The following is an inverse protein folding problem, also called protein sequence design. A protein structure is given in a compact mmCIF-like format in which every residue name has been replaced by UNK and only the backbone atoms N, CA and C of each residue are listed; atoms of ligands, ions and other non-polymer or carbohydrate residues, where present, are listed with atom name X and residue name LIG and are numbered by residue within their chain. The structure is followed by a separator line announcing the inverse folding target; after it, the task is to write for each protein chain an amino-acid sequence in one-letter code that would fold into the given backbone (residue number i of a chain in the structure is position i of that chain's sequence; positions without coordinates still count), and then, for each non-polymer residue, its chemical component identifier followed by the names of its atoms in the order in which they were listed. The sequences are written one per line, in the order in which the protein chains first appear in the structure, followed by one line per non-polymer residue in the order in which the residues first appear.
data_IF_337823134141
#
_entry.id   IF_337823134141
#
_cell.length_a   1.000
_cell.length_b   1.000
_cell.length_c   1.000
_cell.angle_alpha   90.00
_cell.angle_beta   90.00
_cell.angle_gamma   90.00
#
_symmetry.space_group_name_H-M   'P 1'
#
loop_
_entity.id
_entity.type
_entity.pdbx_description
1 polymer ?
#
# COMPACT_ATOMS: atom_id res chain seq x y z
N UNK A 1 -26.64 -7.72 3.52
CA UNK A 1 -26.75 -6.99 2.76
C UNK A 1 -25.55 -7.97 1.42
N UNK A 2 -26.47 -8.12 0.56
CA UNK A 2 -25.84 -9.01 -0.69
C UNK A 2 -24.24 -8.62 -1.50
N UNK A 3 -23.57 -9.27 -1.99
CA UNK A 3 -22.11 -8.91 -1.37
C UNK A 3 -22.09 -7.93 -3.00
N UNK A 4 -22.69 -7.53 -3.70
CA UNK A 4 -22.80 -6.95 -5.00
C UNK A 4 -22.93 -5.11 -4.35
N UNK A 5 -23.98 -5.57 -3.73
CA UNK A 5 -24.34 -4.33 -2.40
C UNK A 5 -23.02 -3.64 -1.69
N UNK A 6 -21.89 -4.83 -1.13
CA UNK A 6 -20.88 -4.46 -0.57
C UNK A 6 -19.93 -4.11 -1.56
N UNK A 7 -19.36 -4.67 -2.69
CA UNK A 7 -18.58 -4.29 -3.23
C UNK A 7 -18.74 -2.73 -3.88
N UNK A 8 -20.19 -2.55 -4.16
CA UNK A 8 -20.23 -1.03 -4.54
C UNK A 8 -20.21 0.02 -3.48
N UNK A 9 -20.80 -0.31 -1.84
CA UNK A 9 -20.31 0.26 -1.36
C UNK A 9 -18.83 0.64 -1.02
N UNK A 10 -17.88 -0.89 -0.68
CA UNK A 10 -16.35 0.08 -0.88
C UNK A 10 -16.06 0.75 -2.03
N UNK A 11 -16.24 0.63 -3.63
CA UNK A 11 -16.39 1.41 -4.60
C UNK A 11 -16.70 2.93 -3.79
N UNK A 12 -17.96 3.23 -3.85
CA UNK A 12 -17.89 4.74 -3.26
C UNK A 12 -17.23 5.28 -1.97
N UNK A 13 -16.62 4.38 -1.14
CA UNK A 13 -15.88 4.73 -0.05
C UNK A 13 -14.81 5.34 -0.90
N UNK A 14 -14.02 3.99 -1.60
CA UNK A 14 -12.49 4.23 -1.95
C UNK A 14 -12.61 6.10 -3.08
N UNK A 15 -13.84 6.04 -3.83
CA UNK A 15 -13.80 7.03 -4.90
C UNK A 15 -14.27 8.74 -3.75
N UNK A 16 -15.03 8.26 -2.65
CA UNK A 16 -14.81 9.56 -1.93
C UNK A 16 -13.68 9.68 -0.91
N UNK A 17 -12.93 8.98 -0.99
CA UNK A 17 -11.35 9.07 -0.38
C UNK A 17 -10.74 9.57 -1.03
N UNK A 18 -10.70 8.70 -2.42
CA UNK A 18 -9.81 9.68 -3.48
C UNK A 18 -10.47 11.20 -3.76
N UNK A 19 -11.10 11.37 -4.06
CA UNK A 19 -12.07 12.93 -4.23
C UNK A 19 -11.66 14.32 -2.68
N UNK A 20 -11.82 13.72 -1.82
CA UNK A 20 -11.22 14.38 -0.56
C UNK A 20 -10.00 14.68 -0.54
N UNK A 21 -8.67 13.81 -1.01
CA UNK A 21 -7.55 14.19 -1.62
C UNK A 21 -7.24 14.89 -2.93
N UNK A 22 -8.39 14.75 -3.59
CA UNK A 22 -7.86 15.20 -5.16
C UNK A 22 -8.30 17.06 -4.93
N UNK A 23 -9.20 17.32 -4.49
CA UNK A 23 -10.11 18.71 -4.05
C UNK A 23 -8.86 19.16 -3.13
N UNK A 24 -7.97 18.71 -2.51
CA UNK A 24 -6.83 19.76 -1.39
C UNK A 24 -5.99 19.37 -2.55
N UNK A 25 -5.65 19.22 -3.38
CA UNK A 25 -4.66 18.85 -4.70
C UNK A 25 -3.36 17.49 -4.22
N UNK A 26 -3.78 17.34 -3.05
CA UNK A 26 -2.82 15.88 -2.74
C UNK A 26 -2.81 15.14 -4.06
N UNK A 27 -1.37 14.46 -4.43
CA UNK A 27 -1.11 13.51 -5.76
C UNK A 27 -1.02 12.00 -4.99
N UNK A 28 -2.23 11.35 -5.64
CA UNK A 28 -2.08 10.14 -5.11
C UNK A 28 -0.66 9.03 -6.43
N UNK A 29 0.11 8.41 -5.46
CA UNK A 29 1.56 7.62 -5.72
C UNK A 29 1.33 6.29 -5.50
N UNK A 30 1.62 5.49 -6.17
CA UNK A 30 2.15 3.95 -6.86
C UNK A 30 3.47 3.47 -6.04
N UNK A 31 3.75 3.07 -4.73
CA UNK A 31 5.06 2.79 -4.46
C UNK A 31 5.38 1.43 -5.27
N UNK A 32 4.89 0.41 -5.55
CA UNK A 32 5.16 -1.00 -6.07
C UNK A 32 5.47 -1.49 -4.79
N UNK A 33 4.39 -2.52 -4.34
CA UNK A 33 4.32 -3.16 -3.53
C UNK A 33 5.64 -4.67 -3.30
N UNK A 34 6.80 -4.40 -4.34
CA UNK A 34 7.99 -5.58 -4.23
C UNK A 34 8.95 -4.64 -4.13
N UNK A 35 9.72 -5.15 -2.97
CA UNK A 35 10.96 -4.11 -2.71
C UNK A 35 12.36 -4.82 -2.12
N UNK A 36 13.59 -4.55 -2.50
CA UNK A 36 14.73 -5.48 -2.51
C UNK A 36 15.18 -6.08 -1.12
N UNK A 37 14.38 -4.50 0.11
CA UNK A 37 15.33 -4.91 0.73
C UNK A 37 13.68 -5.06 2.10
N UNK A 38 13.19 -5.90 3.12
CA UNK A 38 12.22 -5.98 3.97
C UNK A 38 12.70 -4.49 4.96
N UNK A 39 11.29 -4.35 5.00
CA UNK A 39 11.22 -2.97 5.87
C UNK A 39 11.29 -3.24 7.01
N UNK A 40 11.70 -2.32 8.29
CA UNK A 40 12.22 -2.92 9.56
C UNK A 40 11.21 -2.12 10.20
N UNK A 41 10.46 -3.09 10.77
CA UNK A 41 9.49 -2.85 12.40
C UNK A 41 9.52 -4.20 12.90
N UNK A 42 9.75 -3.65 14.29
CA UNK A 42 10.01 -5.49 15.19
C UNK A 42 8.90 -5.82 15.06
N UNK A 43 7.40 -5.57 14.93
CA UNK A 43 6.13 -6.42 15.35
C UNK A 43 5.60 -6.67 14.37
N UNK A 44 6.81 -6.76 12.82
CA UNK A 44 5.43 -6.90 11.92
C UNK A 44 6.47 -7.85 10.72
N UNK A 45 5.93 -9.10 10.73
CA UNK A 45 6.63 -10.34 10.04
C UNK A 45 6.47 -9.73 8.18
N UNK A 46 7.17 -9.84 7.82
CA UNK A 46 7.63 -9.82 5.99
C UNK A 46 7.51 -11.24 5.39
N UNK A 47 6.31 -10.90 4.08
CA UNK A 47 6.35 -11.41 3.43
C UNK A 47 7.42 -11.79 2.58
N UNK A 48 8.39 -12.99 2.36
CA UNK A 48 9.52 -13.16 0.63
C UNK A 48 8.51 -13.47 -0.08
N UNK A 49 9.19 -13.10 -1.25
CA UNK A 49 8.97 -13.18 -2.86
C UNK A 49 10.25 -13.95 -3.45
N UNK A 50 10.20 -15.09 -4.41
CA UNK A 50 11.02 -15.47 -5.47
C UNK A 50 10.77 -14.34 -6.45
N UNK A 51 11.96 -13.99 -6.87
CA UNK A 51 11.45 -12.93 -8.20
C UNK A 51 12.08 -13.65 -9.01
N UNK A 52 13.37 -14.33 -8.60
CA UNK A 52 13.93 -15.30 -10.01
C UNK A 52 14.59 -16.51 -9.14
N UNK A 53 15.04 -17.47 -9.81
CA UNK A 53 15.97 -18.54 -8.89
C UNK A 53 17.28 -17.55 -8.24
N UNK A 54 17.89 -16.48 -8.54
CA UNK A 54 18.93 -16.16 -7.78
C UNK A 54 18.32 -14.85 -6.83
N UNK A 55 17.11 -14.26 -6.90
CA UNK A 55 16.64 -13.33 -6.19
C UNK A 55 15.53 -13.31 -5.37
N UNK A 56 15.46 -12.77 -4.42
CA UNK A 56 14.08 -12.49 -3.29
C UNK A 56 14.00 -11.06 -3.28
N UNK A 57 12.84 -10.59 -3.45
CA UNK A 57 11.99 -9.65 -2.84
C UNK A 57 10.97 -9.36 -1.92
N UNK A 58 10.70 -8.44 -1.37
CA UNK A 58 9.51 -8.77 -0.03
C UNK A 58 8.59 -7.89 -0.26
N UNK A 59 7.11 -8.17 -0.03
CA UNK A 59 6.29 -7.56 -0.10
C UNK A 59 6.38 -6.36 1.22
N UNK A 60 6.12 -4.84 0.61
CA UNK A 60 6.20 -4.06 1.15
C UNK A 60 4.52 -3.85 2.76
N UNK A 61 5.36 -3.63 4.02
CA UNK A 61 4.70 -3.86 4.81
C UNK A 61 3.64 -2.46 5.09
N UNK A 62 4.29 -1.08 4.19
CA UNK A 62 4.15 0.09 4.41
C UNK A 62 4.73 0.59 3.13
N UNK A 63 4.07 1.83 2.51
CA UNK A 63 4.70 2.40 1.62
C UNK A 63 5.46 3.33 2.17
N UNK A 64 6.07 3.69 3.56
CA UNK A 64 6.28 4.85 3.93
C UNK A 64 7.54 5.28 3.48
N UNK A 65 8.44 4.31 3.07
CA UNK A 65 10.13 4.02 3.28
C UNK A 65 9.72 4.95 1.25
N UNK A 66 8.68 4.13 0.81
CA UNK A 66 9.13 4.56 -0.81
C UNK A 66 8.80 6.02 -1.12
N UNK A 67 7.54 6.24 -0.06
CA UNK A 67 6.90 7.56 0.10
C UNK A 67 7.69 8.65 0.54
N UNK A 68 8.84 8.42 2.07
CA UNK A 68 9.95 9.22 2.38
C UNK A 68 10.58 9.75 1.18
N UNK A 69 11.07 8.57 0.52
CA UNK A 69 11.86 8.95 -1.02
C UNK A 69 11.53 10.01 -1.87
N UNK A 70 10.16 9.62 -2.24
CA UNK A 70 8.90 10.76 -3.27
C UNK A 70 9.32 12.23 -2.31
N UNK A 71 9.09 11.96 -0.79
CA UNK A 71 9.31 13.34 -0.42
C UNK A 71 10.94 13.88 -0.41
N UNK A 72 11.77 13.33 -0.48
CA UNK A 72 12.60 13.96 -0.72
C UNK A 72 12.78 14.30 -2.28
N UNK A 73 12.74 14.10 -3.12
CA UNK A 73 12.83 14.19 -4.34
C UNK A 73 11.46 15.39 -4.97
N UNK A 74 11.06 15.68 -3.32
CA UNK A 74 10.00 16.82 -4.41
C UNK A 74 8.67 16.77 -4.41
N UNK A 75 7.91 15.42 -4.71
CA UNK A 75 6.94 15.30 -4.42
C UNK A 75 5.84 15.93 -4.22
N UNK A 76 6.09 16.72 -3.23
CA UNK A 76 4.84 17.94 -2.02
C UNK A 76 4.23 16.86 -1.54
N UNK A 77 2.69 16.90 -1.04
CA UNK A 77 1.75 16.33 -0.57
C UNK A 77 1.20 15.32 -1.59
N UNK A 78 1.54 14.13 -1.01
CA UNK A 78 1.01 12.72 -1.69
C UNK A 78 0.21 11.82 -0.69
N UNK A 79 -0.68 11.38 -1.25
CA UNK A 79 -0.65 9.97 -0.38
C UNK A 79 -0.79 8.58 -1.23
N UNK A 80 -1.21 7.39 -0.49
CA UNK A 80 -1.30 6.74 -1.01
C UNK A 80 -2.18 5.48 -0.62
N UNK A 81 -2.87 4.55 -1.54
CA UNK A 81 -4.27 4.06 -1.37
C UNK A 81 -4.46 3.07 -2.46
N UNK A 82 -3.46 1.70 -1.65
CA UNK A 82 -3.48 0.34 -2.24
C UNK A 82 -3.22 -1.00 -1.00
N UNK A 83 -2.53 -2.08 -1.67
CA UNK A 83 -2.26 -2.99 -0.61
C UNK A 83 -0.98 -2.71 0.13
N UNK A 84 -1.41 -3.35 1.25
CA UNK A 84 -0.02 -3.96 2.21
C UNK A 84 0.03 -5.39 2.41
N UNK A 85 1.27 -5.98 2.84
CA UNK A 85 1.34 -7.40 3.16
C UNK A 85 1.63 -7.18 4.70
N UNK A 86 1.12 -7.73 5.43
CA UNK A 86 1.47 -8.52 7.21
C UNK A 86 1.62 -9.67 7.72
N UNK A 87 2.75 -10.89 7.22
CA UNK A 87 2.95 -12.33 7.33
C UNK A 87 2.00 -12.88 8.91
N UNK A 88 1.50 -13.35 8.93
CA UNK A 88 0.34 -13.77 9.93
C UNK A 88 -0.68 -13.20 10.51
N UNK A 89 -0.89 -12.00 9.59
CA UNK A 89 -1.84 -10.95 10.42
C UNK A 89 -3.40 -11.44 9.36
N UNK A 90 -3.95 -12.72 10.12
CA UNK A 90 -5.24 -13.21 9.31
C UNK A 90 -6.46 -12.72 10.24
N UNK A 91 -7.29 -12.08 9.59
CA UNK A 91 -8.76 -11.96 10.51
C UNK A 91 -10.08 -12.94 10.11
N UNK A 92 -10.48 -13.54 10.69
CA UNK A 92 -12.27 -14.26 10.69
C UNK A 92 -12.19 -13.68 9.01
N UNK A 93 -13.38 -14.69 8.46
CA UNK A 93 -13.76 -14.60 7.11
C UNK A 93 -15.05 -14.19 7.42
#
# INVERSE_FOLDING_TARGET
MDKATLLRSRADALAAARNFFAKRKITEVDCGALVHSPPLDANIDVMSVSVSDREIGYLHTSPEYAMKRLLTEGSGDIYFLGHVYRKGEIGPR
#
